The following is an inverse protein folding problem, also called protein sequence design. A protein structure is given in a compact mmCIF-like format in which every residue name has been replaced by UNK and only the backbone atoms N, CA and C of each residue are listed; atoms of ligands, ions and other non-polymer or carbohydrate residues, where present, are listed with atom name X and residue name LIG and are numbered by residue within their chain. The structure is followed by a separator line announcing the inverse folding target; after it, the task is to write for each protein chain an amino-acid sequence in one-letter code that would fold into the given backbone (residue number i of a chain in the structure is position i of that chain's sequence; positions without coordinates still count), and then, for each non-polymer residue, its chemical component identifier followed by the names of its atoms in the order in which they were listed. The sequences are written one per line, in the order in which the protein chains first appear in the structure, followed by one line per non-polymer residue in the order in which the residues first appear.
data_IF_127072681198
#
_entry.id   IF_127072681198
#
_cell.length_a   1.000
_cell.length_b   1.000
_cell.length_c   1.000
_cell.angle_alpha   90.00
_cell.angle_beta   90.00
_cell.angle_gamma   90.00
#
_symmetry.space_group_name_H-M   'P 1'
#
loop_
_entity.id
_entity.type
_entity.pdbx_description
1 polymer ?
#
# COMPACT_ATOMS: atom_id res chain seq x y z
N UNK A 1 1.21 -15.21 2.51
CA UNK A 1 1.53 -13.59 2.49
C UNK A 1 2.55 -12.82 2.82
N UNK A 2 2.75 -11.92 2.21
CA UNK A 2 3.71 -11.04 2.01
C UNK A 2 3.84 -9.73 2.33
N UNK A 3 4.59 -8.86 3.25
CA UNK A 3 4.87 -7.95 3.93
C UNK A 3 5.95 -7.20 3.51
N UNK A 4 5.38 -6.16 2.91
CA UNK A 4 6.99 -4.93 2.18
C UNK A 4 7.07 -3.83 3.28
N UNK A 5 8.08 -4.20 3.89
CA UNK A 5 8.33 -2.70 4.91
C UNK A 5 9.70 -2.20 4.20
N UNK A 6 9.91 -2.12 2.93
CA UNK A 6 10.97 -1.57 2.01
C UNK A 6 10.34 0.05 1.99
N UNK A 7 11.16 1.20 2.29
CA UNK A 7 10.81 2.50 1.70
C UNK A 7 10.60 2.71 0.32
N UNK A 8 9.75 3.21 -0.22
CA UNK A 8 9.54 3.88 -1.31
C UNK A 8 9.87 4.90 -1.66
N UNK A 9 10.74 5.78 -0.76
CA UNK A 9 10.96 7.21 -0.73
C UNK A 9 12.56 6.78 -0.21
N UNK A 10 13.61 7.69 -0.44
CA UNK A 10 14.61 7.90 -0.19
C UNK A 10 15.12 9.33 0.50
N UNK A 11 16.52 8.93 0.77
CA UNK A 11 17.21 10.65 1.02
C UNK A 11 18.55 10.74 -0.19
N UNK A 12 18.74 12.03 0.27
CA UNK A 12 20.15 11.74 -0.48
C UNK A 12 20.98 11.14 -0.87
N UNK A 13 21.59 10.40 0.75
CA UNK A 13 22.47 9.46 0.77
C UNK A 13 21.98 7.92 0.56
N UNK A 14 20.81 7.88 -0.05
CA UNK A 14 20.05 6.34 -0.12
C UNK A 14 18.50 6.74 -0.90
N UNK A 15 19.06 6.60 -2.23
CA UNK A 15 17.65 6.63 -3.26
C UNK A 15 16.58 5.34 -2.80
N UNK A 16 15.58 6.04 -3.40
CA UNK A 16 14.73 4.85 -3.26
C UNK A 16 14.79 3.42 -4.42
N UNK A 17 14.55 2.44 -3.26
CA UNK A 17 15.10 0.88 -3.88
C UNK A 17 13.78 0.83 -4.96
N UNK A 18 14.34 0.06 -5.58
CA UNK A 18 13.34 -0.78 -7.11
C UNK A 18 13.27 -2.19 -6.24
N UNK A 19 11.90 -2.44 -5.67
CA UNK A 19 12.01 -3.99 -5.02
C UNK A 19 11.62 -4.67 -5.95
N UNK A 20 12.07 -5.53 -6.63
CA UNK A 20 11.10 -6.46 -7.28
C UNK A 20 11.17 -7.90 -6.57
N UNK A 21 9.47 -8.37 -6.44
CA UNK A 21 9.63 -9.70 -5.78
C UNK A 21 9.77 -11.05 -6.71
N UNK A 22 10.84 -11.47 -6.47
CA UNK A 22 11.14 -13.11 -7.31
C UNK A 22 10.12 -13.40 -8.12
N UNK A 23 9.62 -13.39 -9.09
CA UNK A 23 8.77 -14.17 -9.93
C UNK A 23 8.36 -15.95 -9.11
N UNK A 24 8.94 -16.34 -8.39
CA UNK A 24 8.79 -18.00 -8.39
C UNK A 24 8.03 -17.44 -6.62
N UNK A 25 8.11 -16.68 -5.60
CA UNK A 25 7.37 -16.01 -4.90
C UNK A 25 5.76 -16.07 -5.32
N UNK A 26 5.74 -15.61 -6.36
CA UNK A 26 4.42 -15.20 -7.04
C UNK A 26 3.42 -16.60 -7.84
N UNK A 27 3.77 -17.56 -7.70
CA UNK A 27 3.60 -19.16 -8.00
C UNK A 27 2.41 -19.42 -7.29
N UNK A 28 1.87 -19.42 -6.27
CA UNK A 28 0.91 -20.22 -5.51
C UNK A 28 -0.24 -20.09 -6.56
N UNK A 29 -0.78 -21.03 -6.92
CA UNK A 29 -1.65 -21.40 -7.65
C UNK A 29 -3.23 -20.85 -6.51
N UNK A 30 -3.18 -20.96 -5.66
CA UNK A 30 -4.68 -20.28 -4.84
C UNK A 30 -4.53 -18.43 -4.53
N UNK A 31 -2.74 -18.25 -5.37
CA UNK A 31 -2.45 -17.13 -5.00
C UNK A 31 -2.37 -16.50 -3.96
N UNK A 32 -2.25 -15.03 -3.15
CA UNK A 32 -2.05 -14.39 -1.85
C UNK A 32 -2.13 -12.90 -1.82
N UNK A 33 -1.83 -12.45 -0.42
CA UNK A 33 -1.74 -11.01 -0.05
C UNK A 33 -0.64 -10.56 -0.29
N UNK A 34 -0.09 -9.72 -1.03
CA UNK A 34 0.55 -8.76 -0.66
C UNK A 34 0.63 -7.58 0.02
N UNK A 35 1.22 -6.96 1.19
CA UNK A 35 0.91 -5.89 2.04
C UNK A 35 2.26 -4.88 1.81
N UNK A 36 1.92 -3.75 1.09
CA UNK A 36 2.58 -2.68 1.10
C UNK A 36 2.68 -1.71 2.07
N UNK A 37 3.54 -1.10 3.33
CA UNK A 37 3.71 -0.56 4.11
C UNK A 37 3.45 0.87 4.03
N UNK A 38 4.27 1.18 2.33
CA UNK A 38 4.85 2.45 1.99
C UNK A 38 3.47 3.23 1.21
N UNK A 39 3.37 4.31 1.53
CA UNK A 39 1.96 5.13 1.34
C UNK A 39 2.75 6.55 0.56
N UNK A 40 3.86 6.71 0.41
CA UNK A 40 4.27 7.84 -0.28
C UNK A 40 5.43 7.58 -0.93
N UNK A 41 5.54 7.21 -2.88
CA UNK A 41 4.04 6.73 -2.81
C UNK A 41 3.38 6.16 -3.03
N UNK A 42 1.98 5.96 -3.31
CA UNK A 42 0.95 4.96 -2.84
C UNK A 42 1.78 3.80 -4.25
N UNK A 43 1.83 3.79 -5.43
CA UNK A 43 2.31 3.00 -6.50
C UNK A 43 3.31 2.92 -6.24
N UNK A 44 3.81 2.13 -5.48
CA UNK A 44 5.59 1.12 -5.39
C UNK A 44 5.81 0.67 -6.45
N UNK A 45 7.24 -0.05 -7.10
CA UNK A 45 7.70 -0.81 -7.28
C UNK A 45 6.97 -2.00 -7.28
N UNK A 46 7.21 -2.64 -5.96
CA UNK A 46 6.28 -3.96 -5.93
C UNK A 46 4.44 -3.77 -6.04
N UNK A 47 4.06 -2.45 -5.90
CA UNK A 47 2.30 -2.43 -6.15
C UNK A 47 2.33 -2.34 -7.34
N UNK A 48 3.18 -1.56 -8.30
CA UNK A 48 3.42 -1.82 -9.96
C UNK A 48 3.57 -3.28 -10.68
N UNK A 49 4.28 -3.98 -9.62
CA UNK A 49 4.20 -5.49 -10.49
C UNK A 49 3.57 -6.02 -10.24
N UNK A 50 2.34 -6.09 -9.01
CA UNK A 50 1.41 -7.10 -8.80
C UNK A 50 0.51 -6.79 -9.19
N UNK A 51 -0.04 -5.70 -9.69
CA UNK A 51 -0.90 -5.03 -10.52
C UNK A 51 -0.60 -5.71 -12.40
N UNK A 52 0.76 -5.90 -12.87
CA UNK A 52 1.02 -6.51 -13.92
C UNK A 52 0.43 -7.88 -14.17
N UNK A 53 0.94 -8.50 -12.80
CA UNK A 53 0.90 -9.95 -12.48
C UNK A 53 -0.60 -10.33 -12.85
N UNK A 54 -1.64 -9.60 -11.89
CA UNK A 54 -2.93 -9.32 -12.48
C UNK A 54 -3.64 -9.21 -13.30
N UNK A 55 -3.12 -7.85 -14.72
CA UNK A 55 -3.77 -7.89 -15.82
C UNK A 55 -2.74 -8.84 -16.69
N UNK A 56 -1.90 -9.61 -16.22
CA UNK A 56 -1.53 -10.95 -17.18
C UNK A 56 -2.51 -12.15 -16.48
N UNK A 57 -3.17 -11.98 -15.66
CA UNK A 57 -4.31 -13.33 -15.39
C UNK A 57 -4.17 -14.15 -14.32
N UNK A 58 -3.43 -13.71 -13.51
CA UNK A 58 -3.19 -14.64 -11.87
C UNK A 58 -4.13 -13.20 -11.13
N UNK A 59 -4.76 -13.04 -11.19
CA UNK A 59 -5.93 -12.77 -10.55
C UNK A 59 -6.10 -13.07 -8.53
N UNK A 60 -5.85 -14.28 -8.86
CA UNK A 60 -5.39 -14.56 -6.81
C UNK A 60 -4.81 -13.88 -6.35
N UNK A 61 -3.78 -12.82 -6.90
CA UNK A 61 -3.01 -11.79 -5.66
C UNK A 61 -3.85 -11.05 -5.31
N UNK A 62 -4.03 -10.38 -4.47
CA UNK A 62 -4.09 -9.60 -3.74
C UNK A 62 -3.40 -8.88 -3.47
N UNK A 63 -3.43 -7.12 -3.64
CA UNK A 63 -2.70 -6.06 -3.14
C UNK A 63 -3.13 -5.16 -1.79
N UNK A 64 -2.80 -5.31 -0.70
CA UNK A 64 -3.24 -4.27 -0.26
C UNK A 64 -2.55 -3.33 0.39
N UNK A 65 -2.79 -1.60 -0.32
CA UNK A 65 -1.47 -0.56 -0.28
C UNK A 65 -1.30 -0.12 1.15
N UNK A 66 -0.46 0.71 0.93
CA UNK A 66 0.34 1.55 2.62
C UNK A 66 -0.89 2.53 2.50
N UNK A 67 -2.00 2.68 2.18
CA UNK A 67 -2.98 3.58 2.31
C UNK A 67 -4.26 2.87 2.98
N UNK A 68 -4.50 1.82 2.79
CA UNK A 68 -5.45 0.94 3.82
C UNK A 68 -5.10 0.62 4.67
N UNK A 69 -3.57 0.21 4.36
CA UNK A 69 -2.99 0.16 5.67
C UNK A 69 -2.86 1.25 7.10
N UNK A 70 -2.71 2.19 7.12
CA UNK A 70 -2.64 3.61 7.75
C UNK A 70 -3.58 3.93 8.43
N UNK A 71 -5.11 3.78 7.02
CA UNK A 71 -6.34 4.09 7.39
C UNK A 71 -7.19 2.97 8.52
N UNK A 72 -6.27 1.90 8.64
CA UNK A 72 -6.79 0.86 9.61
C UNK A 72 -5.97 1.12 10.71
N UNK A 73 -4.82 1.52 10.76
CA UNK A 73 -3.94 1.37 11.95
C UNK A 73 -4.49 3.24 12.52
N UNK A 74 -5.19 3.97 12.04
CA UNK A 74 -5.93 5.35 12.67
C UNK A 74 -7.37 5.12 12.98
N UNK A 75 -7.71 3.93 12.95
CA UNK A 75 -9.64 3.46 12.74
C UNK A 75 -8.91 2.92 14.72
N UNK A 76 -8.23 2.02 14.52
CA UNK A 76 -7.58 1.56 15.70
C UNK A 76 -7.43 2.14 17.03
N UNK A 77 -6.40 2.99 16.38
CA UNK A 77 -5.97 4.22 17.61
C UNK A 77 -7.55 5.27 17.70
N UNK A 78 -8.27 5.63 17.12
CA UNK A 78 -9.47 6.40 17.41
C UNK A 78 -10.24 5.72 18.26
N UNK A 79 -10.35 4.39 18.22
CA UNK A 79 -10.92 3.18 18.80
C UNK A 79 -10.35 3.40 20.58
N UNK A 80 -9.43 3.03 20.63
CA UNK A 80 -8.58 2.99 21.83
C UNK A 80 -8.44 4.78 22.26
N UNK A 81 -8.56 5.50 21.73
CA UNK A 81 -8.59 6.63 22.59
C UNK A 81 -9.68 7.41 22.96
N UNK A 82 -10.40 7.11 22.17
CA UNK A 82 -11.72 7.44 22.36
C UNK A 82 -12.79 6.48 23.40
N UNK A 83 -13.10 5.32 23.31
CA UNK A 83 -13.63 4.17 23.67
C UNK A 83 -14.88 4.18 22.54
N UNK A 84 -14.90 5.31 21.80
CA UNK A 84 -16.16 4.92 20.82
C UNK A 84 -15.36 4.19 19.37
N UNK A 85 -16.78 3.35 19.04
CA UNK A 85 -16.38 2.42 17.48
C UNK A 85 -16.36 3.78 16.61
N UNK A 86 -14.88 2.99 15.71
CA UNK A 86 -14.56 4.07 15.11
C UNK A 86 -15.92 4.37 13.45
N UNK A 87 -16.23 5.30 13.01
CA UNK A 87 -16.45 5.38 11.82
C UNK A 87 -15.92 5.47 10.45
N UNK A 88 -15.45 3.75 10.64
CA UNK A 88 -14.50 3.92 9.21
C UNK A 88 -14.86 3.98 8.28
N UNK A 89 -15.96 4.13 7.86
CA UNK A 89 -16.36 4.54 6.54
C UNK A 89 -15.92 6.11 6.08
N UNK A 90 -16.02 7.08 7.04
CA UNK A 90 -16.06 8.21 7.17
C UNK A 90 -14.29 8.79 7.03
N UNK A 91 -13.57 7.74 7.95
CA UNK A 91 -12.31 7.64 8.17
C UNK A 91 -11.67 7.50 7.04
N UNK A 92 -12.14 6.34 6.29
CA UNK A 92 -10.81 5.98 4.91
C UNK A 92 -11.55 6.74 4.09
N UNK A 93 -12.80 7.63 3.85
CA UNK A 93 -12.85 8.69 2.99
C UNK A 93 -12.10 9.84 3.34
N UNK A 94 -11.72 10.39 4.48
CA UNK A 94 -11.28 11.29 4.79
C UNK A 94 -9.53 11.20 4.40
N UNK A 95 -8.99 10.02 5.10
CA UNK A 95 -7.77 9.52 4.69
C UNK A 95 -7.40 9.65 2.64
N UNK A 96 -7.82 9.00 2.19
CA UNK A 96 -8.11 8.64 0.96
C UNK A 96 -8.41 10.73 0.28
N UNK A 97 -9.22 11.57 0.54
CA UNK A 97 -9.18 12.92 0.08
C UNK A 97 -7.86 13.92 0.94
N UNK A 98 -7.39 13.67 2.37
CA UNK A 98 -6.17 14.12 2.64
C UNK A 98 -4.94 13.45 1.63
N UNK A 99 -4.33 12.66 1.58
CA UNK A 99 -3.62 12.24 1.10
C UNK A 99 -3.74 12.59 -0.69
N UNK A 100 -4.76 13.00 -1.41
CA UNK A 100 -4.78 13.08 -2.39
C UNK A 100 -4.41 14.92 -3.11
N UNK A 101 -5.20 15.27 -1.50
CA UNK A 101 -4.57 17.00 -1.64
C UNK A 101 -2.88 17.08 -1.15
N UNK A 102 -2.82 16.14 -0.54
CA UNK A 102 -1.37 16.30 0.06
C UNK A 102 -0.07 16.17 -0.83
N UNK A 103 -0.51 14.43 -1.13
CA UNK A 103 0.70 13.53 -1.32
C UNK A 103 0.71 12.88 -2.62
N UNK A 104 -0.44 13.45 -3.35
CA UNK A 104 -0.67 13.05 -4.92
C UNK A 104 -0.44 14.30 -5.61
N UNK A 105 0.00 15.42 -5.62
CA UNK A 105 0.54 16.28 -6.11
C UNK A 105 2.36 15.67 -6.23
N UNK A 106 2.54 15.06 -5.57
CA UNK A 106 4.26 14.46 -5.51
C UNK A 106 4.27 13.65 -6.19
N UNK A 107 3.25 12.89 -6.68
CA UNK A 107 3.52 11.37 -7.27
C UNK A 107 4.43 12.13 -8.73
N UNK A 108 5.24 11.07 -9.02
CA UNK A 108 6.21 11.09 -10.31
C UNK A 108 5.28 10.86 -11.17
N UNK A 109 4.90 11.34 -12.24
CA UNK A 109 4.22 11.11 -13.37
C UNK A 109 5.22 10.82 -14.54
N UNK A 110 4.76 9.31 -14.47
CA UNK A 110 5.49 8.12 -15.31
C UNK A 110 4.66 7.39 -15.80
#
# INVERSE_FOLDING_TARGET
MILSCIPASGTDDNPPVDFRMPPHWLKSPTGGVVIELAYEPLITPLVKQVRRIREQGNHTWVVVDGLEVVSEMAMEAFELMTGRKAPKALMRKVCNETWERQCAPFQPQR
#
